data_IF_715781307503
#
_entry.id   IF_715781307503
#
_cell.length_a   1.000
_cell.length_b   1.000
_cell.length_c   1.000
_cell.angle_alpha   90.00
_cell.angle_beta   90.00
_cell.angle_gamma   90.00
#
_symmetry.space_group_name_H-M   'P 1'
#
loop_
_entity.id
_entity.type
_entity.pdbx_description
1 polymer ?
#
# COMPACT_ATOMS: atom_id res chain seq x y z
N UNK A 1 -6.43 -17.29 10.28
CA UNK A 1 -6.19 -16.42 9.30
C UNK A 1 -6.25 -15.00 10.20
N UNK A 2 -5.39 -14.71 10.48
CA UNK A 2 -5.03 -13.16 10.88
C UNK A 2 -5.55 -12.07 9.92
N UNK A 3 -6.69 -11.61 10.24
CA UNK A 3 -7.27 -10.41 9.56
C UNK A 3 -6.61 -9.43 9.51
N UNK A 4 -6.03 -8.55 8.59
CA UNK A 4 -5.58 -7.55 7.76
C UNK A 4 -5.94 -6.37 9.13
N UNK A 5 -5.57 -4.78 9.47
CA UNK A 5 -6.41 -3.83 9.70
C UNK A 5 -6.90 -3.25 8.73
N UNK A 6 -7.83 -2.03 8.70
CA UNK A 6 -8.61 -1.54 7.72
C UNK A 6 -7.44 -0.48 6.68
N UNK A 7 -6.61 0.13 7.58
CA UNK A 7 -5.09 0.04 7.37
C UNK A 7 -3.91 -0.30 6.97
N UNK A 8 -4.05 -1.48 7.11
CA UNK A 8 -3.14 -2.54 6.40
C UNK A 8 -3.65 -2.72 4.86
N UNK A 9 -4.93 -3.18 5.51
CA UNK A 9 -6.13 -3.30 3.70
C UNK A 9 -5.64 -2.19 2.58
N UNK A 10 -5.88 -0.87 3.15
CA UNK A 10 -5.93 0.51 2.48
C UNK A 10 -4.52 0.14 1.47
N UNK A 11 -3.19 0.06 2.40
CA UNK A 11 -1.93 -0.20 2.12
C UNK A 11 -1.56 -0.97 1.09
N UNK A 12 -2.29 -2.42 1.55
CA UNK A 12 -1.94 -3.54 0.29
C UNK A 12 -2.67 -2.93 -1.38
N UNK A 13 -3.93 -2.70 -0.88
CA UNK A 13 -4.59 -2.27 -2.08
C UNK A 13 -3.92 -0.97 -2.71
N UNK A 14 -3.53 0.18 -2.15
CA UNK A 14 -2.21 1.33 -2.79
C UNK A 14 -1.68 0.53 -3.70
N UNK A 15 -0.61 -0.56 -2.83
CA UNK A 15 0.32 -1.11 -3.10
C UNK A 15 -0.10 -1.84 -4.66
N UNK A 16 -0.83 -2.63 -4.58
CA UNK A 16 -1.89 -3.37 -5.91
C UNK A 16 -1.96 -2.51 -7.25
N UNK A 17 -3.02 -1.26 -7.00
CA UNK A 17 -3.41 -0.55 -7.52
C UNK A 17 -1.93 0.59 -8.72
N UNK A 18 -1.24 0.53 -7.26
CA UNK A 18 0.30 1.31 -7.95
C UNK A 18 1.14 0.57 -9.23
N UNK A 19 1.39 -0.55 -8.56
CA UNK A 19 2.03 -1.59 -9.65
C UNK A 19 1.16 -2.19 -10.79
N UNK A 20 -0.28 -2.13 -11.30
CA UNK A 20 -0.83 -2.43 -12.28
C UNK A 20 -0.70 -0.91 -12.94
N UNK A 21 -0.40 0.49 -12.16
CA UNK A 21 -1.00 1.41 -13.09
C UNK A 21 0.76 1.96 -13.57
N UNK A 22 1.81 1.36 -12.76
CA UNK A 22 2.98 1.61 -13.22
C UNK A 22 3.90 0.73 -14.09
N UNK A 23 3.21 -0.28 -14.35
CA UNK A 23 3.45 -1.67 -15.12
C UNK A 23 4.56 -2.64 -14.76
N UNK A 24 3.94 -2.60 -13.03
CA UNK A 24 5.12 -3.88 -12.48
C UNK A 24 5.98 -3.01 -11.61
N UNK A 25 5.84 -1.70 -11.30
CA UNK A 25 6.86 -1.09 -10.62
C UNK A 25 6.29 -0.38 -9.58
N UNK A 26 7.24 -1.26 -8.50
CA UNK A 26 6.28 -0.84 -7.08
C UNK A 26 6.35 0.64 -6.53
N UNK A 27 5.88 1.00 -5.55
CA UNK A 27 6.09 2.34 -4.58
C UNK A 27 7.09 1.94 -3.74
N UNK A 28 7.63 3.64 -3.78
CA UNK A 28 8.10 3.65 -2.66
C UNK A 28 7.69 4.11 -1.08
N UNK A 29 9.03 4.08 0.16
CA UNK A 29 7.37 4.84 1.28
C UNK A 29 6.67 6.15 1.09
N UNK A 30 7.79 7.28 0.36
CA UNK A 30 7.29 8.34 0.48
C UNK A 30 5.78 8.60 -0.89
N UNK A 31 5.96 7.62 -1.39
CA UNK A 31 4.45 7.53 -2.48
C UNK A 31 3.23 6.77 -2.11
N UNK A 32 3.55 5.68 -1.19
CA UNK A 32 2.90 5.02 -0.09
C UNK A 32 2.25 6.35 0.91
N UNK A 33 2.97 7.11 1.95
CA UNK A 33 2.81 8.18 2.94
C UNK A 33 2.02 8.93 1.93
N UNK A 34 2.33 9.71 0.73
CA UNK A 34 1.82 10.66 -0.13
C UNK A 34 0.16 9.70 -0.26
N UNK A 35 -0.12 8.83 -0.44
CA UNK A 35 -0.84 8.01 -1.38
C UNK A 35 -2.29 7.90 -0.04
N UNK A 36 -1.68 7.25 0.79
CA UNK A 36 -2.14 7.16 1.74
C UNK A 36 -3.02 7.97 2.92
N UNK A 37 -2.47 9.34 2.91
CA UNK A 37 -2.44 10.59 3.59
C UNK A 37 -1.17 10.64 4.91
N UNK A 38 -0.49 9.93 4.84
CA UNK A 38 0.27 9.43 6.31
C UNK A 38 1.00 10.72 6.67
N UNK A 39 1.52 11.09 7.92
CA UNK A 39 1.95 12.24 8.24
C UNK A 39 3.79 12.14 8.14
N UNK A 40 3.95 10.78 7.71
CA UNK A 40 5.49 10.18 7.55
C UNK A 40 5.55 9.25 6.72
N UNK A 41 6.51 8.90 5.76
CA UNK A 41 7.15 7.53 5.16
C UNK A 41 7.67 5.95 6.41
N UNK A 42 7.87 6.87 7.39
CA UNK A 42 7.74 5.81 8.67
C UNK A 42 6.44 5.06 9.28
N UNK A 43 5.33 5.80 8.86
CA UNK A 43 4.49 5.18 9.10
C UNK A 43 4.07 3.98 7.80
N UNK A 44 4.54 4.58 6.71
CA UNK A 44 4.26 3.58 5.47
C UNK A 44 4.76 2.48 5.71
N UNK A 45 6.41 2.61 6.53
CA UNK A 45 7.11 1.34 5.99
C UNK A 45 6.89 0.27 7.38
N UNK A 46 6.49 0.90 8.70
CA UNK A 46 5.55 -0.14 9.41
C UNK A 46 4.28 -0.79 8.88
N UNK A 47 3.26 -0.44 7.96
CA UNK A 47 2.44 -0.83 7.21
C UNK A 47 2.78 -1.67 6.23
N UNK A 48 4.01 -1.69 5.40
CA UNK A 48 4.70 -2.60 4.76
C UNK A 48 4.89 -3.95 5.45
N UNK A 49 5.69 -3.47 6.88
CA UNK A 49 6.53 -4.47 7.15
C UNK A 49 5.85 -5.41 8.05
N UNK A 50 4.09 -4.97 8.27
CA UNK A 50 2.99 -5.82 9.07
C UNK A 50 2.68 -6.85 7.62
N UNK A 51 2.75 -6.41 6.76
CA UNK A 51 2.04 -6.71 5.78
C UNK A 51 3.15 -8.35 4.93
N UNK A 52 4.39 -8.02 5.18
CA UNK A 52 5.29 -8.77 5.06
C UNK A 52 5.17 -9.98 5.63
N UNK A 53 5.07 -9.35 7.31
CA UNK A 53 4.97 -10.70 8.22
C UNK A 53 3.64 -11.65 7.96
N UNK A 54 2.81 -11.04 7.35
CA UNK A 54 1.56 -11.71 7.11
C UNK A 54 1.32 -12.44 6.08
N UNK A 55 2.87 -12.38 5.30
CA UNK A 55 2.18 -13.38 3.69
C UNK A 55 2.01 -12.56 2.64
N UNK A 56 1.32 -10.73 2.69
CA UNK A 56 0.68 -10.70 1.77
C UNK A 56 1.96 -10.24 0.20
N UNK A 57 2.93 -8.98 1.39
CA UNK A 57 3.94 -8.56 0.46
C UNK A 57 4.98 -9.54 1.10
N UNK A 58 6.39 -9.28 -0.41
CA UNK A 58 7.67 -9.40 0.30
C UNK A 58 8.65 -8.75 -0.70
N UNK A 59 9.64 -8.59 -0.54
CA UNK A 59 10.52 -7.50 -1.04
C UNK A 59 11.69 -8.40 -1.53
N UNK A 60 12.19 -7.97 -2.58
CA UNK A 60 13.22 -8.57 -3.35
C UNK A 60 14.48 -7.71 -2.76
N UNK A 61 15.77 -8.28 -2.01
CA UNK A 61 16.87 -8.00 -1.90
C UNK A 61 17.32 -7.28 -3.05
N UNK A 62 18.53 -6.09 -2.74
CA UNK A 62 19.18 -5.30 -3.91
C UNK A 62 18.66 -4.58 -5.02
N UNK A 63 17.17 -4.52 -5.34
CA UNK A 63 16.68 -3.44 -5.81
C UNK A 63 15.80 -2.56 -5.27
N UNK A 64 16.13 -1.11 -5.88
CA UNK A 64 15.24 -0.04 -5.32
C UNK A 64 13.81 -0.63 -5.93
N UNK A 65 12.53 -0.42 -5.04
CA UNK A 65 10.83 -0.26 -5.62
C UNK A 65 10.72 -1.77 -5.91
N UNK A 66 11.29 -2.83 -4.89
CA UNK A 66 11.64 -4.08 -5.50
C UNK A 66 10.14 -4.57 -4.27
N UNK A 67 9.27 -3.69 -4.59
CA UNK A 67 7.57 -4.63 -3.44
C UNK A 67 7.28 -5.66 -4.63
N UNK A 68 6.83 -6.67 -4.00
CA UNK A 68 5.49 -8.04 -4.65
C UNK A 68 4.81 -7.83 -4.16
N UNK A 69 3.70 -8.07 -4.68
CA UNK A 69 2.26 -8.81 -4.10
C UNK A 69 2.80 -10.79 -4.61
N UNK A 70 2.27 -10.89 -2.71
CA UNK A 70 2.05 -12.46 -2.97
C UNK A 70 0.97 -13.48 -3.74
N UNK A 71 -0.47 -12.46 -3.50
CA UNK A 71 -1.59 -12.98 -4.11
C UNK A 71 -2.06 -11.91 -4.71
N UNK A 72 -3.09 -12.18 -6.10
CA UNK A 72 -3.71 -10.83 -6.43
C UNK A 72 -4.61 -10.34 -5.44
N UNK A 73 -5.06 -8.79 -5.41
CA UNK A 73 -5.33 -8.23 -4.76
C UNK A 73 -6.49 -7.70 -5.29
N UNK A 74 -7.74 -7.83 -4.87
CA UNK A 74 -8.98 -6.81 -5.79
C UNK A 74 -8.58 -5.18 -5.59
N UNK A 75 -8.54 -4.91 -6.87
CA UNK A 75 -8.17 -3.21 -6.51
C UNK A 75 -9.86 -2.26 -7.41
N UNK A 76 -10.11 -1.84 -6.80
CA UNK A 76 -11.16 -0.68 -7.14
C UNK A 76 -11.19 -0.31 -8.47
N UNK A 77 -11.90 -0.22 -9.17
CA UNK A 77 -11.52 0.75 -10.59
C UNK A 77 -12.89 1.63 -11.15
N UNK A 78 -12.17 2.58 -11.59
CA UNK A 78 -13.15 3.55 -12.06
C UNK A 78 -12.49 3.55 -13.65
N UNK A 79 -13.58 3.50 -14.88
CA UNK A 79 -13.34 3.38 -15.83
C UNK A 79 -12.23 2.42 -17.00
N UNK A 80 -12.04 1.29 -16.19
CA UNK A 80 -11.21 0.44 -15.95
C UNK A 80 -9.79 0.64 -15.37
N UNK A 81 -9.57 2.05 -14.92
CA UNK A 81 -8.20 2.17 -14.84
C UNK A 81 -8.11 2.34 -12.96
N UNK A 82 -7.32 1.28 -12.66
CA UNK A 82 -7.25 1.40 -10.76
C UNK A 82 -7.13 2.54 -10.24
N UNK A 83 -7.84 2.86 -8.52
CA UNK A 83 -8.07 3.90 -8.05
C UNK A 83 -6.93 3.70 -6.83
N UNK A 84 -6.23 4.62 -7.14
CA UNK A 84 -5.18 4.26 -6.36
C UNK A 84 -5.09 5.90 -4.86
N UNK A 85 -6.06 6.76 -4.95
CA UNK A 85 -6.39 7.21 -3.70
C UNK A 85 -6.98 6.64 -2.76
N UNK A 86 -6.49 6.72 -1.77
CA UNK A 86 -7.46 6.30 -0.54
C UNK A 86 -7.16 7.65 0.61
N UNK A 87 -7.93 8.10 0.69
CA UNK A 87 -8.71 8.97 2.53
C UNK A 87 -9.79 8.91 2.66
N UNK A 88 -10.58 8.17 3.38
CA UNK A 88 -11.05 8.16 4.60
C UNK A 88 -10.53 7.62 5.87
N UNK A 89 -10.07 7.83 6.65
CA UNK A 89 -9.92 6.94 8.35
C UNK A 89 -10.12 8.39 8.98
N UNK A 90 -11.02 8.51 9.89
CA UNK A 90 -11.61 9.70 11.01
C UNK A 90 -10.24 9.71 11.65
N UNK A 91 -9.79 8.76 12.06
CA UNK A 91 -8.73 9.06 12.89
C UNK A 91 -7.35 9.81 12.15
N UNK A 92 -7.15 10.32 11.22
CA UNK A 92 -6.07 10.41 10.58
C UNK A 92 -6.37 11.71 10.33
N UNK A 93 -7.49 12.63 10.98
CA UNK A 93 -7.93 14.27 10.79
C UNK A 93 -7.14 14.68 12.33
N UNK A 94 -7.30 14.10 13.09
CA UNK A 94 -6.78 14.59 14.60
C UNK A 94 -5.43 15.18 14.89
N UNK A 95 -4.77 14.77 13.54
CA UNK A 95 -3.42 15.06 14.38
C UNK A 95 -2.64 16.39 13.32
N UNK A 96 -3.57 17.78 13.08
CA UNK A 96 -2.96 18.68 11.93
C UNK A 96 -2.93 19.74 13.12
#
# INVERSE_FOLDING_TARGET
MIGLTARQADCLRFVAGYIEKTRGVGPTYSEIARGLGLSNKGRACILIQALIERGRIRRLNGRHRAIELIAPVPVPRLNGEPLIFIPVHEADVADV
#
